data_IF_200374656778
#
_entry.id   IF_200374656778
#
_cell.length_a   1.000
_cell.length_b   1.000
_cell.length_c   1.000
_cell.angle_alpha   90.00
_cell.angle_beta   90.00
_cell.angle_gamma   90.00
#
_symmetry.space_group_name_H-M   'P 1'
#
loop_
_entity.id
_entity.type
_entity.pdbx_description
1 polymer ?
#
# COMPACT_ATOMS: atom_id res chain seq x y z
N UNK A 1 15.26 20.08 -0.55
CA UNK A 1 14.03 19.59 -0.57
C UNK A 1 13.69 18.11 -0.59
N UNK A 2 14.50 17.38 -0.98
CA UNK A 2 14.53 15.73 -1.00
C UNK A 2 14.78 15.12 0.21
N UNK A 3 15.99 15.30 1.12
CA UNK A 3 16.25 14.79 2.13
C UNK A 3 15.29 14.81 3.64
N UNK A 4 14.83 15.86 3.58
CA UNK A 4 13.47 15.70 4.83
C UNK A 4 12.35 14.97 4.08
N UNK A 5 12.17 14.78 2.99
CA UNK A 5 11.20 14.51 2.68
C UNK A 5 11.45 12.44 2.57
N UNK A 6 12.79 11.88 2.16
CA UNK A 6 12.83 10.16 2.54
C UNK A 6 13.25 10.46 4.10
N UNK A 7 13.49 11.16 4.68
CA UNK A 7 13.50 10.99 6.33
C UNK A 7 12.18 10.74 6.54
N UNK A 8 11.03 11.92 6.48
CA UNK A 8 9.75 11.73 7.14
C UNK A 8 8.94 10.46 6.03
N UNK A 9 9.62 10.06 5.41
CA UNK A 9 9.06 8.36 4.92
C UNK A 9 9.49 7.76 5.60
N UNK A 10 11.08 7.53 5.99
CA UNK A 10 11.49 6.29 6.85
C UNK A 10 11.14 6.42 8.42
N UNK A 11 10.71 7.60 8.81
CA UNK A 11 10.41 7.62 10.06
C UNK A 11 8.57 7.34 10.14
N UNK A 12 7.83 7.61 8.96
CA UNK A 12 6.60 7.20 8.93
C UNK A 12 6.82 5.26 8.76
N UNK A 13 7.29 5.38 7.46
CA UNK A 13 7.69 3.55 7.65
C UNK A 13 7.72 2.80 8.95
N UNK A 14 8.96 3.51 9.56
CA UNK A 14 9.05 2.89 11.19
C UNK A 14 7.69 2.40 11.76
N UNK A 15 6.69 3.62 11.70
CA UNK A 15 5.56 3.74 12.92
C UNK A 15 4.88 2.72 12.35
N UNK A 16 4.46 2.33 11.24
CA UNK A 16 3.44 1.72 10.03
C UNK A 16 3.71 0.34 9.62
N UNK A 17 5.34 0.08 8.98
CA UNK A 17 5.41 -1.33 8.96
C UNK A 17 5.33 -2.66 9.75
N UNK A 18 4.53 -3.66 9.79
CA UNK A 18 4.26 -4.20 11.17
C UNK A 18 4.71 -5.82 10.51
N UNK A 19 5.54 -5.96 9.20
CA UNK A 19 5.73 -7.48 9.21
C UNK A 19 6.31 -8.03 10.23
N UNK A 20 6.31 -8.58 11.64
CA UNK A 20 6.64 -8.46 12.71
C UNK A 20 7.66 -10.01 12.42
N UNK A 21 6.98 -10.46 11.95
CA UNK A 21 8.11 -12.03 11.47
C UNK A 21 9.34 -11.77 10.36
N UNK A 22 9.60 -10.47 9.82
CA UNK A 22 10.53 -10.07 9.09
C UNK A 22 11.27 -9.43 10.11
N UNK A 23 10.55 -8.24 10.75
CA UNK A 23 11.85 -7.18 11.45
C UNK A 23 12.30 -8.45 12.52
N UNK A 24 11.77 -9.01 13.38
CA UNK A 24 12.33 -10.29 14.55
C UNK A 24 13.50 -11.00 13.92
N UNK A 25 13.68 -11.12 12.88
CA UNK A 25 14.80 -12.03 11.97
C UNK A 25 16.09 -10.77 11.65
N UNK A 26 15.77 -9.71 12.14
CA UNK A 26 16.91 -8.76 11.90
C UNK A 26 18.02 -8.57 13.05
N UNK A 27 19.13 -8.80 12.43
CA UNK A 27 20.42 -8.90 13.91
C UNK A 27 20.35 -7.55 14.86
N UNK A 28 19.86 -6.63 14.20
CA UNK A 28 20.32 -5.17 15.26
C UNK A 28 18.64 -5.19 15.96
N UNK A 29 17.39 -6.48 15.26
CA UNK A 29 16.26 -6.04 16.21
C UNK A 29 16.47 -6.66 17.70
N UNK A 30 16.02 -5.97 18.50
CA UNK A 30 15.85 -6.24 20.00
C UNK A 30 14.38 -6.76 20.34
N UNK A 31 14.36 -7.73 21.38
CA UNK A 31 13.17 -8.26 21.55
C UNK A 31 12.68 -8.01 22.40
N UNK A 32 11.46 -6.59 22.32
CA UNK A 32 10.52 -6.50 23.20
C UNK A 32 10.46 -7.22 24.59
N UNK A 33 10.75 -7.28 25.83
CA UNK A 33 10.02 -7.93 26.59
C UNK A 33 9.52 -6.68 27.45
N UNK A 34 7.76 -7.06 28.15
CA UNK A 34 7.30 -6.32 28.83
C UNK A 34 7.40 -7.28 29.82
N UNK A 35 7.80 -6.32 30.95
CA UNK A 35 7.20 -7.30 32.33
C UNK A 35 5.84 -6.25 32.75
N UNK A 36 5.19 -7.69 32.95
CA UNK A 36 3.64 -7.29 32.97
C UNK A 36 4.00 -7.21 34.93
N UNK A 37 3.71 -6.08 35.98
CA UNK A 37 3.49 -6.32 37.54
C UNK A 37 2.03 -6.35 37.49
N UNK A 38 1.75 -7.84 38.14
CA UNK A 38 0.23 -8.18 38.28
C UNK A 38 -0.44 -7.35 39.36
N UNK A 39 -1.29 -7.07 39.96
CA UNK A 39 -2.14 -6.46 40.84
C UNK A 39 -1.21 -6.88 42.53
N UNK A 40 -1.00 -8.36 42.39
CA UNK A 40 -0.72 -9.34 43.73
C UNK A 40 0.85 -8.93 43.76
N UNK A 41 1.93 -7.74 43.42
CA UNK A 41 3.13 -7.69 43.39
C UNK A 41 3.99 -8.97 42.77
N UNK A 42 3.49 -9.95 42.60
CA UNK A 42 4.47 -10.67 41.79
C UNK A 42 5.21 -10.39 40.05
N UNK A 43 6.26 -10.18 40.06
CA UNK A 43 6.59 -10.06 38.63
C UNK A 43 6.61 -11.66 38.09
N UNK A 44 5.97 -11.39 36.92
CA UNK A 44 5.92 -12.50 35.69
C UNK A 44 7.44 -11.71 34.86
N UNK A 45 8.32 -12.49 35.11
CA UNK A 45 9.88 -11.98 34.00
C UNK A 45 9.50 -12.15 33.21
N UNK A 46 9.01 -13.72 32.56
CA UNK A 46 8.41 -13.96 31.28
C UNK A 46 6.97 -13.91 30.42
N UNK A 47 6.86 -12.74 30.21
CA UNK A 47 5.72 -12.12 29.17
C UNK A 47 5.74 -11.03 28.00
N UNK A 48 5.92 -12.67 27.47
CA UNK A 48 5.83 -12.38 25.69
C UNK A 48 5.28 -11.70 25.14
N UNK A 49 4.25 -11.20 26.04
CA UNK A 49 3.04 -10.43 25.34
C UNK A 49 2.96 -8.78 24.69
N UNK A 50 4.18 -8.64 24.36
CA UNK A 50 4.40 -7.31 23.80
C UNK A 50 3.68 -6.84 22.62
N UNK A 51 3.09 -5.84 23.20
CA UNK A 51 1.58 -5.35 22.41
C UNK A 51 2.96 -4.97 21.02
N UNK A 52 1.38 -5.19 19.82
CA UNK A 52 1.98 -5.56 18.65
C UNK A 52 2.81 -4.04 18.22
N UNK A 53 1.85 -3.03 18.75
CA UNK A 53 2.89 -1.32 18.92
C UNK A 53 4.20 -1.53 19.37
N UNK A 54 4.87 -1.77 19.90
CA UNK A 54 6.32 -1.56 20.68
C UNK A 54 7.33 -2.59 19.79
N UNK A 55 6.16 -3.40 19.00
CA UNK A 55 7.47 -4.16 18.12
C UNK A 55 8.13 -3.71 16.93
N UNK A 56 6.99 -2.76 16.51
CA UNK A 56 7.36 -1.49 15.47
C UNK A 56 8.94 -1.06 15.58
N UNK A 57 9.21 -0.70 14.62
CA UNK A 57 10.94 -0.62 13.80
C UNK A 57 11.09 0.45 14.99
N UNK A 58 10.01 1.51 14.75
CA UNK A 58 10.42 3.39 15.72
C UNK A 58 10.50 2.96 17.14
N UNK A 59 10.35 1.86 17.94
CA UNK A 59 9.90 2.04 19.09
C UNK A 59 11.82 1.23 19.08
N UNK A 60 12.73 0.68 18.47
CA UNK A 60 13.93 -0.37 18.77
C UNK A 60 14.56 1.22 19.20
N UNK A 61 15.69 0.84 19.58
CA UNK A 61 16.97 1.60 20.60
C UNK A 61 17.68 2.33 19.02
N UNK A 62 18.13 1.41 17.96
CA UNK A 62 18.63 1.29 17.10
C UNK A 62 17.79 1.57 15.92
N UNK A 63 16.51 2.03 15.82
CA UNK A 63 15.65 2.29 14.76
C UNK A 63 16.18 2.27 12.89
N UNK A 64 17.23 3.46 13.17
CA UNK A 64 17.77 3.64 11.51
C UNK A 64 18.30 2.13 10.89
N UNK A 65 19.16 1.85 11.92
CA UNK A 65 19.79 0.21 11.62
C UNK A 65 19.26 -0.74 11.52
N UNK A 66 18.27 -0.84 11.70
CA UNK A 66 17.09 -2.45 11.67
C UNK A 66 16.57 -1.45 10.83
N UNK A 67 15.94 -0.30 10.03
CA UNK A 67 15.01 -0.19 8.93
C UNK A 67 16.57 0.15 7.46
N UNK A 68 17.78 0.03 7.74
CA UNK A 68 18.50 -0.07 6.98
C UNK A 68 19.14 -1.61 6.39
N UNK A 69 18.74 -2.78 7.47
CA UNK A 69 18.87 -3.96 7.38
C UNK A 69 17.56 -4.72 6.66
N UNK A 70 16.63 -4.11 7.32
CA UNK A 70 15.24 -4.18 6.59
C UNK A 70 15.28 -3.96 5.10
N UNK A 71 15.55 -2.83 4.87
CA UNK A 71 15.46 -2.21 3.32
C UNK A 71 16.36 -3.36 2.68
N UNK A 72 17.61 -3.63 3.19
CA UNK A 72 18.87 -4.47 2.40
C UNK A 72 18.08 -6.37 1.83
N UNK A 73 17.59 -6.55 3.22
CA UNK A 73 16.99 -7.63 3.01
C UNK A 73 15.69 -7.79 2.37
N UNK A 74 14.60 -6.86 1.95
CA UNK A 74 13.54 -6.89 1.60
C UNK A 74 13.68 -6.97 0.04
N UNK A 75 13.11 -8.32 -0.02
CA UNK A 75 12.58 -8.68 -1.52
C UNK A 75 11.07 -8.23 -2.10
N UNK A 76 10.97 -7.18 -3.06
CA UNK A 76 9.39 -7.55 -3.69
C UNK A 76 9.19 -8.59 -4.50
N UNK A 77 8.45 -9.17 -3.80
CA UNK A 77 8.46 -10.61 -4.28
C UNK A 77 6.81 -10.69 -4.79
N UNK A 78 5.97 -9.50 -4.35
CA UNK A 78 4.96 -9.37 -4.95
C UNK A 78 4.20 -9.52 -6.23
N UNK A 79 4.34 -10.39 -6.77
CA UNK A 79 4.22 -10.59 -8.58
C UNK A 79 2.74 -10.18 -8.67
N UNK A 80 2.58 -8.70 -9.25
CA UNK A 80 1.19 -8.11 -8.97
C UNK A 80 1.35 -7.88 -10.74
N UNK A 81 -0.18 -8.71 -10.43
CA UNK A 81 -1.05 -9.08 -11.51
C UNK A 81 -2.14 -7.84 -11.72
N UNK A 82 -2.02 -6.78 -12.74
CA UNK A 82 -3.29 -5.79 -12.72
C UNK A 82 -4.49 -6.02 -12.74
N UNK A 83 -4.89 -7.11 -12.58
CA UNK A 83 -6.58 -7.65 -12.48
C UNK A 83 -6.71 -8.64 -12.02
N UNK A 84 -7.88 -8.99 -12.04
CA UNK A 84 -8.22 -10.18 -11.58
C UNK A 84 -9.49 -10.27 -12.21
N UNK A 85 -9.83 -11.64 -12.97
CA UNK A 85 -11.46 -12.38 -13.41
C UNK A 85 -12.50 -11.75 -13.04
N UNK A 86 -13.65 -11.08 -12.86
CA UNK A 86 -14.71 -10.49 -11.95
C UNK A 86 -15.13 -12.04 -11.83
N UNK A 87 -15.87 -12.45 -10.56
CA UNK A 87 -17.06 -13.28 -10.46
C UNK A 87 -17.98 -13.71 -11.48
N UNK A 88 -18.86 -14.38 -11.78
CA UNK A 88 -19.86 -14.68 -13.00
C UNK A 88 -20.96 -13.69 -12.93
N UNK A 89 -21.30 -13.59 -11.73
CA UNK A 89 -22.85 -12.68 -11.14
C UNK A 89 -22.15 -11.48 -11.15
N UNK A 90 -21.13 -10.93 -11.14
CA UNK A 90 -21.05 -9.16 -11.44
C UNK A 90 -20.16 -9.67 -13.20
N UNK A 91 -19.92 -10.09 -13.86
CA UNK A 91 -19.94 -10.22 -15.67
C UNK A 91 -21.44 -10.24 -15.84
N UNK A 92 -21.98 -10.96 -15.74
CA UNK A 92 -23.79 -10.70 -15.62
C UNK A 92 -24.27 -9.59 -15.77
N UNK A 93 -24.18 -8.82 -14.47
CA UNK A 93 -24.86 -7.64 -14.50
C UNK A 93 -24.09 -6.61 -14.96
N UNK A 94 -22.51 -6.34 -15.43
CA UNK A 94 -22.05 -6.01 -16.30
C UNK A 94 -22.39 -6.01 -17.72
N UNK A 95 -22.75 -7.00 -17.86
CA UNK A 95 -23.38 -7.35 -19.60
C UNK A 95 -24.96 -6.69 -19.43
N UNK A 96 -25.60 -6.41 -18.65
CA UNK A 96 -26.62 -6.30 -18.16
C UNK A 96 -27.11 -4.56 -18.26
N UNK A 97 -25.86 -4.42 -18.18
CA UNK A 97 -25.81 -2.23 -17.58
C UNK A 97 -26.47 -2.08 -16.54
N UNK A 98 -25.99 -3.03 -15.23
CA UNK A 98 -26.81 -2.54 -14.27
C UNK A 98 -26.06 -1.53 -13.39
N UNK A 99 -26.58 -1.04 -12.43
CA UNK A 99 -25.93 -0.34 -10.79
C UNK A 99 -25.34 -0.52 -10.51
N UNK A 100 -23.87 -0.23 -9.84
CA UNK A 100 -23.38 -0.63 -8.59
C UNK A 100 -22.01 -1.42 -9.05
N UNK A 101 -21.56 -1.19 -10.56
CA UNK A 101 -20.22 -1.95 -10.93
C UNK A 101 -19.04 -0.71 -10.84
N UNK A 102 -17.91 -1.53 -10.47
CA UNK A 102 -16.63 -0.65 -10.18
C UNK A 102 -16.14 0.26 -11.23
N UNK A 103 -16.45 -0.28 -12.26
CA UNK A 103 -15.89 0.32 -13.95
C UNK A 103 -16.49 1.38 -13.73
N UNK A 104 -17.99 1.58 -13.86
CA UNK A 104 -18.52 2.83 -13.54
C UNK A 104 -17.84 3.69 -12.43
N UNK A 105 -17.82 3.19 -11.17
CA UNK A 105 -17.29 3.71 -10.45
C UNK A 105 -15.57 4.78 -10.73
N UNK A 106 -15.06 3.74 -11.36
CA UNK A 106 -13.51 4.07 -11.58
C UNK A 106 -13.79 4.96 -12.76
N UNK A 107 -15.04 4.82 -13.84
CA UNK A 107 -15.15 6.20 -14.69
C UNK A 107 -15.46 7.42 -14.08
N UNK A 108 -16.06 7.15 -13.41
CA UNK A 108 -16.80 8.31 -12.33
C UNK A 108 -15.57 9.34 -12.06
N UNK A 109 -15.06 8.25 -10.99
CA UNK A 109 -14.16 9.15 -10.28
C UNK A 109 -12.41 9.61 -11.08
N UNK A 110 -12.41 8.95 -12.12
CA UNK A 110 -11.53 9.39 -13.15
C UNK A 110 -12.15 11.09 -13.91
N UNK A 111 -13.09 10.78 -14.37
CA UNK A 111 -13.66 12.13 -14.70
C UNK A 111 -13.92 13.34 -13.74
N UNK A 112 -14.21 12.95 -12.17
CA UNK A 112 -14.04 13.99 -11.32
C UNK A 112 -12.57 14.78 -11.27
N UNK A 113 -11.37 13.56 -11.93
CA UNK A 113 -10.38 14.34 -11.36
C UNK A 113 -10.05 15.08 -12.96
N UNK A 114 -10.65 14.97 -14.02
CA UNK A 114 -10.28 15.84 -15.30
C UNK A 114 -9.95 15.11 -16.45
N UNK A 115 -9.77 14.07 -15.81
CA UNK A 115 -9.39 13.15 -17.22
C UNK A 115 -10.46 12.54 -18.12
N UNK A 116 -10.11 11.75 -19.24
CA UNK A 116 -11.07 10.96 -20.07
C UNK A 116 -10.48 9.52 -19.51
N UNK A 117 -11.56 8.54 -19.05
CA UNK A 117 -11.87 7.20 -19.02
C UNK A 117 -10.72 6.67 -19.69
N UNK A 118 -11.21 6.96 -21.00
CA UNK A 118 -10.74 6.02 -22.57
C UNK A 118 -9.34 6.16 -22.75
N UNK A 119 -8.85 7.17 -22.63
CA UNK A 119 -7.09 7.50 -22.97
C UNK A 119 -6.22 6.97 -21.93
N UNK A 120 -6.90 6.54 -20.65
CA UNK A 120 -5.33 6.53 -19.56
C UNK A 120 -4.72 5.14 -19.71
N UNK A 121 -5.09 4.02 -20.27
CA UNK A 121 -4.54 3.21 -20.45
C UNK A 121 -2.82 3.16 -20.92
N UNK A 122 -2.79 3.92 -21.84
CA UNK A 122 -0.97 3.93 -21.91
C UNK A 122 -0.22 4.55 -20.79
N UNK A 123 -1.14 5.46 -20.34
CA UNK A 123 -0.47 6.57 -19.10
C UNK A 123 -0.46 4.93 -17.61
N UNK A 124 -0.80 3.92 -17.72
CA UNK A 124 -1.16 3.49 -16.65
C UNK A 124 -0.39 2.17 -17.00
N UNK A 125 0.09 2.25 -18.04
CA UNK A 125 0.96 0.92 -18.62
C UNK A 125 0.70 0.23 -19.02
N UNK A 126 -1.19 -0.47 -19.04
CA UNK A 126 -1.86 -1.30 -19.70
C UNK A 126 -2.44 -1.68 -21.13
N UNK A 127 -2.43 -2.77 -21.39
CA UNK A 127 -3.21 -2.76 -22.68
C UNK A 127 -4.39 -2.09 -22.98
N UNK A 128 -4.92 -1.47 -24.18
CA UNK A 128 -6.36 -0.50 -23.93
C UNK A 128 -7.45 -1.62 -23.62
N UNK A 129 -7.02 -3.09 -24.05
CA UNK A 129 -8.53 -4.08 -24.46
C UNK A 129 -8.69 -4.33 -22.59
N UNK A 130 -7.54 -4.48 -22.27
CA UNK A 130 -7.41 -4.89 -20.59
C UNK A 130 -8.16 -3.94 -20.46
N UNK A 131 -7.84 -2.52 -20.39
CA UNK A 131 -8.38 -1.80 -19.36
C UNK A 131 -10.19 -1.20 -19.80
N UNK A 132 -10.54 -1.36 -20.92
CA UNK A 132 -11.90 -1.56 -21.74
C UNK A 132 -12.92 -2.34 -20.73
N UNK A 133 -11.73 -3.45 -20.50
CA UNK A 133 -12.87 -4.68 -19.70
C UNK A 133 -12.90 -4.39 -18.08
N UNK A 134 -11.88 -3.54 -17.68
CA UNK A 134 -11.85 -3.12 -16.32
C UNK A 134 -13.43 -1.90 -16.29
N UNK A 135 -12.90 -1.07 -17.26
CA UNK A 135 -14.11 -0.12 -17.16
C UNK A 135 -15.36 -0.83 -17.61
N UNK A 136 -15.60 -2.13 -18.26
CA UNK A 136 -17.16 -2.43 -18.28
C UNK A 136 -16.51 -3.43 -17.31
N UNK A 137 -16.32 -3.34 -16.04
CA UNK A 137 -16.25 -4.44 -14.91
C UNK A 137 -16.35 -6.04 -15.28
N UNK A 138 -16.10 -6.47 -16.30
CA UNK A 138 -15.23 -7.66 -16.80
C UNK A 138 -13.61 -7.92 -16.25
N UNK A 139 -13.05 -7.43 -15.74
CA UNK A 139 -11.86 -7.00 -14.83
C UNK A 139 -12.13 -6.42 -13.72
N UNK A 140 -11.67 -7.25 -12.37
CA UNK A 140 -11.64 -6.10 -11.18
C UNK A 140 -9.82 -5.60 -11.51
N UNK A 141 -9.35 -4.36 -10.90
CA UNK A 141 -8.32 -3.86 -11.15
C UNK A 141 -7.72 -4.30 -9.67
N UNK A 142 -6.58 -4.92 -9.51
CA UNK A 142 -5.91 -5.44 -8.46
C UNK A 142 -5.47 -4.05 -8.05
N UNK A 143 -4.22 -4.36 -6.33
CA UNK A 143 -3.96 -3.01 -6.06
C UNK A 143 -2.85 -2.55 -6.50
N UNK A 144 -2.08 -2.91 -7.64
CA UNK A 144 -0.98 -1.95 -8.12
C UNK A 144 -1.82 -1.15 -9.47
N UNK A 145 -2.72 -1.45 -9.85
CA UNK A 145 -3.45 -0.40 -10.90
C UNK A 145 -4.14 0.29 -10.00
N UNK A 146 -4.52 0.14 -9.18
CA UNK A 146 -5.80 1.05 -8.07
C UNK A 146 -4.77 1.91 -7.48
N UNK A 147 -3.14 1.37 -7.18
CA UNK A 147 -1.86 2.56 -6.91
C UNK A 147 -1.66 3.52 -8.12
N UNK A 148 -1.37 2.86 -9.10
CA UNK A 148 -0.99 3.65 -10.40
C UNK A 148 -1.98 4.64 -10.80
N UNK A 149 -3.49 4.46 -10.94
CA UNK A 149 -4.50 5.00 -10.71
C UNK A 149 -4.30 6.40 -9.57
N UNK A 150 -4.38 5.82 -8.58
CA UNK A 150 -3.88 6.97 -7.18
C UNK A 150 -3.38 7.94 -7.18
N UNK A 151 -1.75 7.43 -7.75
CA UNK A 151 -0.71 7.95 -7.84
C UNK A 151 -0.83 9.02 -9.15
N UNK A 152 -1.61 8.50 -10.10
CA UNK A 152 -1.25 9.22 -11.50
C UNK A 152 -2.28 10.49 -11.58
N UNK A 153 -3.29 10.55 -10.67
CA UNK A 153 -4.76 11.50 -10.43
C UNK A 153 -4.60 12.26 -9.81
N UNK A 154 -3.54 11.49 -8.32
CA UNK A 154 -3.16 13.05 -7.50
C UNK A 154 -4.36 12.12 -6.66
N UNK A 155 -5.37 11.66 -6.68
CA UNK A 155 -6.18 11.35 -5.63
C UNK A 155 -6.61 11.56 -3.70
N UNK A 156 -7.79 12.05 -3.51
CA UNK A 156 -7.65 12.53 -2.29
C UNK A 156 -7.90 10.82 -1.95
N UNK A 157 -7.61 10.83 -0.40
CA UNK A 157 -7.68 9.57 0.11
C UNK A 157 -8.72 8.97 0.11
N UNK A 158 -10.06 9.70 0.58
CA UNK A 158 -10.95 9.28 0.70
C UNK A 158 -11.70 8.66 -0.26
N UNK A 159 -11.52 9.40 -1.81
CA UNK A 159 -11.50 8.62 -3.01
C UNK A 159 -10.99 7.51 -3.69
N UNK A 160 -9.60 7.52 -2.89
CA UNK A 160 -8.85 6.10 -3.25
C UNK A 160 -9.31 5.00 -2.30
N UNK A 161 -9.61 5.57 -1.26
CA UNK A 161 -10.16 4.33 -0.41
C UNK A 161 -11.96 3.94 -0.84
N UNK A 162 -12.74 4.34 -1.32
CA UNK A 162 -13.58 3.91 -2.15
C UNK A 162 -13.51 3.00 -3.17
N UNK A 163 -12.48 3.53 -3.87
CA UNK A 163 -11.85 2.94 -5.22
C UNK A 163 -11.62 1.42 -4.89
N UNK A 164 -10.48 1.70 -3.75
CA UNK A 164 -9.80 0.25 -3.58
C UNK A 164 -11.36 -0.99 -2.94
N UNK A 165 -12.22 0.23 -1.97
CA UNK A 165 -12.97 -1.21 -1.28
C UNK A 165 -13.84 -1.61 -2.39
N UNK A 166 -14.23 -0.54 -3.40
CA UNK A 166 -15.16 -1.05 -4.27
C UNK A 166 -14.77 -2.44 -4.91
N UNK A 167 -13.42 -2.60 -5.43
CA UNK A 167 -12.64 -3.27 -5.53
C UNK A 167 -12.24 -4.47 -5.01
N UNK A 168 -12.49 -4.68 -3.87
CA UNK A 168 -11.89 -5.69 -2.76
C UNK A 168 -10.42 -5.64 -2.39
N UNK A 169 -9.94 -4.18 -2.53
CA UNK A 169 -8.51 -3.95 -2.25
C UNK A 169 -8.49 -3.48 -0.85
N UNK A 170 -7.59 -3.27 -0.30
CA UNK A 170 -6.90 -3.02 1.21
C UNK A 170 -5.55 -2.86 1.17
N UNK A 171 -5.07 -1.32 1.86
CA UNK A 171 -3.85 -1.37 2.10
C UNK A 171 -3.22 -2.67 3.10
N UNK A 172 -2.22 -3.31 3.14
CA UNK A 172 -1.18 -4.17 3.89
C UNK A 172 -0.20 -3.61 4.26
N UNK A 173 -0.45 -3.63 5.95
CA UNK A 173 1.10 -3.01 6.52
C UNK A 173 2.22 -3.77 6.36
N UNK A 174 1.69 -5.18 6.15
CA UNK A 174 2.82 -5.76 6.35
C UNK A 174 3.49 -5.68 4.99
N UNK A 175 3.10 -5.31 3.60
CA UNK A 175 3.96 -5.23 2.39
C UNK A 175 4.51 -3.63 2.44
N UNK A 176 5.59 -3.73 2.40
CA UNK A 176 6.31 -2.18 2.13
C UNK A 176 5.78 -1.28 1.33
N UNK A 177 4.94 -2.21 -0.05
CA UNK A 177 4.54 -1.16 -1.06
C UNK A 177 3.77 -0.54 -0.63
N UNK A 178 2.65 -0.83 0.04
CA UNK A 178 1.18 -0.25 0.53
C UNK A 178 2.01 0.51 1.64
N UNK A 179 2.73 0.41 2.58
CA UNK A 179 3.07 1.35 3.74
C UNK A 179 3.59 2.56 2.57
N UNK A 180 4.28 2.56 1.80
CA UNK A 180 5.15 3.36 1.21
C UNK A 180 4.12 4.39 0.42
N UNK A 181 3.28 3.38 -0.59
CA UNK A 181 2.54 4.45 -1.26
C UNK A 181 1.27 4.81 -0.30
N UNK A 182 0.49 4.31 0.72
CA UNK A 182 -0.15 5.18 1.99
C UNK A 182 0.50 6.54 2.25
N UNK A 183 1.46 6.19 2.67
CA UNK A 183 2.53 7.77 2.91
C UNK A 183 2.69 8.91 1.61
N UNK A 184 2.66 8.26 0.28
CA UNK A 184 2.70 9.14 -0.77
C UNK A 184 1.07 9.45 -0.79
N UNK A 185 -0.21 9.04 -0.89
CA UNK A 185 -1.27 9.36 -0.86
C UNK A 185 -1.42 10.14 0.58
N UNK A 186 -1.23 9.72 1.73
CA UNK A 186 -1.63 10.50 3.28
C UNK A 186 -1.36 12.12 3.05
N UNK A 187 0.39 11.89 2.38
CA UNK A 187 0.77 13.64 2.42
C UNK A 187 0.78 14.19 1.05
N UNK A 188 0.07 14.04 0.00
CA UNK A 188 -0.03 13.85 -1.15
C UNK A 188 0.79 14.36 -2.16
N UNK A 189 2.08 13.39 -1.73
CA UNK A 189 3.13 13.36 -2.84
C UNK A 189 2.52 12.83 -4.22
N UNK A 190 2.94 13.81 -5.35
CA UNK A 190 2.22 13.03 -6.57
C UNK A 190 3.44 13.36 -7.40
N UNK A 191 4.29 14.31 -6.45
CA UNK A 191 5.42 14.33 -8.17
C UNK A 191 6.37 13.35 -8.18
N UNK A 192 6.66 13.04 -9.44
CA UNK A 192 6.74 11.37 -10.67
C UNK A 192 8.15 10.74 -9.35
N UNK A 193 9.21 12.42 -9.24
CA UNK A 193 10.84 11.94 -9.03
C UNK A 193 10.86 11.82 -7.80
N UNK A 194 10.04 12.28 -7.04
CA UNK A 194 9.60 11.90 -5.27
C UNK A 194 9.53 10.65 -5.41
N UNK A 195 7.93 10.51 -5.87
CA UNK A 195 7.14 9.00 -6.01
C UNK A 195 8.74 8.02 -6.53
N UNK A 196 9.44 8.13 -7.37
CA UNK A 196 10.62 7.12 -8.11
C UNK A 196 11.45 7.03 -6.69
N UNK A 197 11.59 7.93 -6.47
CA UNK A 197 13.00 8.54 -5.19
C UNK A 197 12.48 7.20 -3.60
N UNK A 198 10.94 7.74 -3.46
CA UNK A 198 10.47 6.73 -2.31
C UNK A 198 10.24 5.22 -2.52
N UNK A 199 10.03 4.54 -4.16
CA UNK A 199 10.32 3.26 -4.33
C UNK A 199 11.51 2.73 -4.26
N UNK A 200 12.49 3.32 -5.08
CA UNK A 200 13.77 3.48 -4.82
C UNK A 200 14.55 2.88 -3.17
N UNK A 201 14.42 3.94 -2.57
CA UNK A 201 15.00 3.92 -1.22
C UNK A 201 14.29 2.54 -0.65
N UNK A 202 13.09 1.86 -0.75
CA UNK A 202 13.00 0.75 -0.58
C UNK A 202 13.10 -0.29 -1.47
N UNK A 203 13.32 -0.21 -2.49
CA UNK A 203 14.10 -1.15 -3.68
C UNK A 203 12.76 -1.70 -4.14
N UNK A 204 11.57 -1.10 -3.75
CA UNK A 204 10.16 -1.37 -4.71
C UNK A 204 10.43 -1.44 -5.67
N UNK A 205 9.80 -2.00 -7.23
CA UNK A 205 9.75 -2.08 -8.58
C UNK A 205 8.73 -0.91 -9.07
N UNK A 206 9.00 -0.30 -9.52
CA UNK A 206 8.15 1.25 -9.77
C UNK A 206 7.05 0.86 -10.40
N UNK A 207 5.57 1.14 -10.14
CA UNK A 207 4.57 0.91 -10.68
C UNK A 207 4.31 2.60 -11.93
N UNK A 208 4.94 3.65 -11.83
CA UNK A 208 4.79 4.64 -12.53
C UNK A 208 6.09 4.65 -13.22
#
# INVERSE_FOLDING_TARGET
MSENFIQDLNEYFSKKYVNFDLISTLPSYESVTISMVLHNKNRIEEGEVATNEVRKIFYQPHAEQVLAELKERYVDNNFTFSVRVSPLRLRWKALLRMHGLHGALIAKTVRSYGEDPQTLAPRLGVEEKLWQNVLKSYYIPEKVLLFKLGLLLGMRQEDFNALMKACNAYYDMEDARDVVVKYLMDYRVFNPEMISAAFDEFRIRRIL
#
